data_IF_204782233242
#
_entry.id   IF_204782233242
#
_cell.length_a   1.000
_cell.length_b   1.000
_cell.length_c   1.000
_cell.angle_alpha   90.00
_cell.angle_beta   90.00
_cell.angle_gamma   90.00
#
_symmetry.space_group_name_H-M   'P 1'
#
loop_
_entity.id
_entity.type
_entity.pdbx_description
1 polymer ?
#
# COMPACT_ATOMS: atom_id res chain seq x y z
N UNK A 1 9.70 8.86 -0.82
CA UNK A 1 8.98 8.53 0.59
C UNK A 1 8.87 6.77 1.18
N UNK A 2 9.02 6.27 2.33
CA UNK A 2 8.86 4.84 2.39
C UNK A 2 7.48 4.91 3.00
N UNK A 3 6.86 3.80 2.69
CA UNK A 3 5.18 3.67 3.16
C UNK A 3 5.21 2.04 3.68
N UNK A 4 5.18 1.81 4.78
CA UNK A 4 4.43 0.11 5.38
C UNK A 4 3.23 0.35 5.51
N UNK A 5 2.68 -0.74 4.37
CA UNK A 5 1.07 -0.59 4.79
C UNK A 5 0.88 -2.02 5.40
N UNK A 6 0.35 -2.04 6.33
CA UNK A 6 -0.46 -3.56 6.66
C UNK A 6 -1.61 -3.96 6.25
N UNK A 7 -2.22 -5.05 6.30
CA UNK A 7 -3.88 -5.26 5.74
C UNK A 7 -3.98 -4.79 4.03
N UNK A 8 -3.07 -4.49 3.67
CA UNK A 8 -3.20 -3.59 1.96
C UNK A 8 -3.83 -4.80 1.41
N UNK A 9 -3.98 -5.78 1.48
CA UNK A 9 -5.11 -6.43 0.35
C UNK A 9 -6.86 -6.47 1.00
N UNK A 10 -7.21 -5.61 1.90
CA UNK A 10 -7.93 -5.65 2.28
C UNK A 10 -9.00 -4.52 1.61
N UNK A 11 -10.45 -4.01 2.10
CA UNK A 11 -10.84 -3.29 1.01
C UNK A 11 -10.37 -1.89 0.70
N UNK A 12 -10.10 -1.24 2.08
CA UNK A 12 -9.43 -0.13 2.49
C UNK A 12 -8.08 -0.28 1.93
N UNK A 13 -7.32 -0.71 2.64
CA UNK A 13 -6.06 -1.26 2.16
C UNK A 13 -5.67 -1.60 1.02
N UNK A 14 -6.65 -2.05 0.08
CA UNK A 14 -6.05 -2.08 -1.41
C UNK A 14 -6.26 -1.12 -2.21
N UNK A 15 -7.57 -0.08 -1.93
CA UNK A 15 -7.60 1.47 -2.52
C UNK A 15 -6.09 2.33 -2.06
N UNK A 16 -5.83 2.10 -0.56
CA UNK A 16 -4.98 3.33 0.11
C UNK A 16 -3.44 2.76 -0.70
N UNK A 17 -3.05 1.29 -1.17
CA UNK A 17 -2.05 1.14 -1.90
C UNK A 17 -2.02 1.12 -3.35
N UNK A 18 -3.33 1.37 -3.80
CA UNK A 18 -3.40 1.66 -5.44
C UNK A 18 -3.10 3.08 -5.54
N UNK A 19 -3.36 4.23 -4.13
CA UNK A 19 -3.56 5.52 -4.23
C UNK A 19 -2.41 5.65 -4.38
N UNK A 20 -1.22 5.13 -3.12
CA UNK A 20 0.15 5.30 -3.06
C UNK A 20 0.57 4.60 -4.10
N UNK A 21 0.88 3.92 -5.05
CA UNK A 21 1.52 2.95 -5.82
C UNK A 21 1.22 4.20 -7.09
N UNK A 22 0.44 5.16 -6.98
CA UNK A 22 0.23 6.26 -8.36
C UNK A 22 1.29 6.83 -8.63
N UNK A 23 2.31 7.01 -7.04
CA UNK A 23 3.63 8.08 -7.54
C UNK A 23 4.79 7.45 -7.37
N UNK A 24 5.09 7.36 -8.30
CA UNK A 24 6.30 6.93 -8.74
C UNK A 24 7.74 7.11 -7.72
N UNK A 25 7.70 8.35 -7.37
CA UNK A 25 8.20 8.87 -6.33
C UNK A 25 8.70 7.74 -4.38
N UNK A 26 7.42 7.42 -4.50
CA UNK A 26 6.74 6.26 -3.29
C UNK A 26 7.53 4.74 -3.39
N UNK A 27 8.12 4.35 -2.44
CA UNK A 27 8.06 3.10 -2.24
C UNK A 27 7.39 2.32 -1.21
N UNK A 28 6.16 1.79 -1.51
CA UNK A 28 5.02 1.30 -0.87
C UNK A 28 5.55 -0.16 -0.85
N UNK A 29 5.72 -1.08 0.65
CA UNK A 29 5.95 -2.16 1.04
C UNK A 29 4.64 -2.80 1.90
N UNK A 30 3.60 -3.88 1.00
CA UNK A 30 2.58 -3.92 1.72
C UNK A 30 2.61 -5.51 2.22
N UNK A 31 2.50 -5.30 3.44
CA UNK A 31 2.83 -6.98 4.63
C UNK A 31 1.31 -7.16 4.98
N UNK A 32 0.75 -7.93 4.18
CA UNK A 32 -0.31 -8.71 5.01
C UNK A 32 -0.50 -10.04 4.81
N UNK A 33 -1.54 -10.94 5.61
CA UNK A 33 -1.57 -12.09 6.14
C UNK A 33 -2.90 -12.98 5.78
N UNK A 34 -3.32 -12.31 4.16
CA UNK A 34 -4.89 -12.27 3.92
C UNK A 34 -4.18 -12.74 2.73
#
# INVERSE_FOLDING_TARGET
MNFLVTGGAGFIGSAVCRHLCANPAYRVTNLDKL
#
